data_IF_044227034557
#
_entry.id   IF_044227034557
#
_cell.length_a   1.000
_cell.length_b   1.000
_cell.length_c   1.000
_cell.angle_alpha   90.00
_cell.angle_beta   90.00
_cell.angle_gamma   90.00
#
_symmetry.space_group_name_H-M   'P 1'
#
loop_
_entity.id
_entity.type
_entity.pdbx_description
1 polymer ?
#
# COMPACT_ATOMS: atom_id res chain seq x y z
N UNK A 1 -37.44 30.07 -35.37
CA UNK A 1 -37.64 28.99 -34.49
C UNK A 1 -36.39 28.04 -34.50
N UNK A 2 -34.94 27.93 -34.04
CA UNK A 2 -34.11 26.88 -33.75
C UNK A 2 -34.53 25.68 -33.36
N UNK A 3 -34.89 24.78 -33.79
CA UNK A 3 -35.13 23.50 -33.09
C UNK A 3 -33.90 23.27 -32.33
N UNK A 4 -34.04 22.80 -30.67
CA UNK A 4 -33.31 22.22 -30.03
C UNK A 4 -32.71 21.04 -30.56
N UNK A 5 -31.06 20.45 -30.67
CA UNK A 5 -30.82 19.36 -30.75
C UNK A 5 -31.64 18.19 -29.62
N UNK A 6 -32.23 17.53 -30.30
CA UNK A 6 -32.45 16.03 -29.17
C UNK A 6 -31.20 15.19 -28.70
N UNK A 7 -31.45 14.89 -27.83
CA UNK A 7 -30.41 14.35 -26.74
C UNK A 7 -30.86 13.04 -26.78
N UNK A 8 -29.95 11.97 -27.59
CA UNK A 8 -29.84 10.57 -27.61
C UNK A 8 -29.23 10.00 -26.65
N UNK A 9 -30.04 9.67 -25.74
CA UNK A 9 -29.32 9.00 -23.94
C UNK A 9 -28.85 7.94 -24.36
N UNK A 10 -28.94 6.97 -25.40
CA UNK A 10 -28.87 5.84 -25.60
C UNK A 10 -27.33 5.77 -25.98
N UNK A 11 -27.15 6.82 -26.60
CA UNK A 11 -26.09 6.98 -27.41
C UNK A 11 -24.83 7.52 -26.00
N UNK A 12 -25.33 8.03 -25.48
CA UNK A 12 -24.76 8.77 -24.43
C UNK A 12 -24.37 7.56 -23.13
N UNK A 13 -25.13 6.97 -22.82
CA UNK A 13 -25.24 5.46 -21.94
C UNK A 13 -24.14 4.55 -22.14
N UNK A 14 -24.36 4.27 -23.94
CA UNK A 14 -23.00 3.19 -24.25
C UNK A 14 -21.83 3.97 -24.22
N UNK A 15 -21.57 5.09 -24.98
CA UNK A 15 -20.47 5.84 -24.68
C UNK A 15 -19.70 5.68 -23.34
N UNK A 16 -20.27 5.81 -22.57
CA UNK A 16 -20.25 5.68 -20.87
C UNK A 16 -19.15 4.62 -20.55
N UNK A 17 -20.73 3.33 -20.87
CA UNK A 17 -20.69 2.46 -21.05
C UNK A 17 -19.05 1.96 -21.29
N UNK A 18 -18.52 1.91 -22.78
CA UNK A 18 -17.64 1.46 -23.12
C UNK A 18 -16.64 2.41 -22.47
N UNK A 19 -16.40 3.42 -22.13
CA UNK A 19 -15.48 4.79 -21.65
C UNK A 19 -14.91 3.48 -19.56
N UNK A 20 -16.36 3.12 -19.52
CA UNK A 20 -16.20 2.41 -18.35
C UNK A 20 -15.18 1.06 -17.84
N UNK A 21 -15.98 0.38 -18.89
CA UNK A 21 -15.08 -0.75 -19.64
C UNK A 21 -13.71 -0.69 -19.66
N UNK A 22 -13.04 -0.03 -20.49
CA UNK A 22 -11.85 1.18 -20.95
C UNK A 22 -11.10 1.49 -19.43
N UNK A 23 -11.42 2.29 -18.49
CA UNK A 23 -11.06 2.55 -17.62
C UNK A 23 -10.83 1.44 -16.06
N UNK A 24 -11.89 0.49 -16.38
CA UNK A 24 -11.85 -1.25 -15.77
C UNK A 24 -10.52 -1.58 -16.26
N UNK A 25 -10.30 -1.58 -17.31
CA UNK A 25 -9.53 -2.52 -17.95
C UNK A 25 -7.89 -1.80 -18.12
N UNK A 26 -7.84 -0.50 -17.30
CA UNK A 26 -6.83 0.32 -17.45
C UNK A 26 -5.90 0.22 -15.98
N UNK A 27 -7.46 -0.24 -14.87
CA UNK A 27 -6.84 -0.36 -13.89
C UNK A 27 -6.83 -1.74 -13.24
N UNK A 28 -7.03 -2.95 -13.90
CA UNK A 28 -6.83 -3.95 -13.83
C UNK A 28 -5.15 -3.98 -14.26
N UNK A 29 -4.93 -3.40 -15.24
CA UNK A 29 -3.20 -3.35 -16.09
C UNK A 29 -2.65 -3.17 -14.69
N UNK A 30 -3.01 -2.27 -14.64
CA UNK A 30 -2.10 -1.02 -13.35
C UNK A 30 -1.98 -1.98 -12.18
N UNK A 31 -2.88 -2.30 -11.58
CA UNK A 31 -2.83 -3.51 -10.27
C UNK A 31 -2.09 -4.48 -10.42
N UNK A 32 -2.15 -5.00 -11.90
CA UNK A 32 -1.18 -5.97 -12.47
C UNK A 32 0.27 -5.92 -12.08
N UNK A 33 0.84 -4.72 -12.63
CA UNK A 33 2.04 -3.79 -12.72
C UNK A 33 2.57 -3.25 -11.36
N UNK A 34 2.13 -3.19 -10.45
CA UNK A 34 2.31 -2.66 -9.09
C UNK A 34 2.06 -4.30 -8.35
N UNK A 35 1.63 -5.42 -8.41
CA UNK A 35 1.72 -6.43 -7.61
C UNK A 35 3.37 -7.17 -8.45
N UNK A 36 3.55 -7.60 -9.81
CA UNK A 36 5.06 -7.81 -10.12
C UNK A 36 5.76 -6.52 -9.46
N UNK A 37 5.61 -5.81 -9.53
CA UNK A 37 6.86 -4.59 -9.26
C UNK A 37 6.92 -4.96 -7.50
N UNK A 38 5.92 -5.21 -6.62
CA UNK A 38 5.92 -5.76 -5.07
C UNK A 38 6.66 -6.75 -5.08
N UNK A 39 6.44 -8.06 -6.00
CA UNK A 39 6.72 -9.44 -6.18
C UNK A 39 8.43 -9.64 -6.49
N UNK A 40 8.79 -8.54 -7.13
CA UNK A 40 10.31 -8.77 -7.71
C UNK A 40 11.04 -7.46 -6.45
N UNK A 41 10.69 -6.53 -5.88
CA UNK A 41 11.04 -6.21 -4.84
C UNK A 41 11.21 -6.75 -3.34
N UNK A 42 10.32 -7.60 -3.24
CA UNK A 42 10.54 -8.88 -1.61
C UNK A 42 11.29 -9.67 -2.21
N UNK A 43 11.50 -10.69 -3.41
CA UNK A 43 12.49 -10.86 -3.49
C UNK A 43 13.94 -10.09 -4.01
N UNK A 44 14.30 -9.19 -4.16
CA UNK A 44 15.50 -8.48 -4.15
C UNK A 44 15.39 -8.10 -2.78
N UNK A 45 14.79 -7.66 -1.81
CA UNK A 45 15.20 -7.08 -0.73
C UNK A 45 15.41 -5.54 -0.40
N UNK A 46 14.01 -5.33 -1.67
CA UNK A 46 13.99 -3.84 -1.88
C UNK A 46 12.36 -3.03 -1.22
N UNK A 47 12.04 -4.06 -0.32
CA UNK A 47 11.32 -3.48 0.63
C UNK A 47 11.77 -3.03 1.59
N UNK A 48 12.08 -1.72 2.54
CA UNK A 48 12.74 -0.90 3.40
C UNK A 48 11.14 -0.02 4.03
N UNK A 49 11.76 0.31 5.70
CA UNK A 49 10.37 0.68 6.67
C UNK A 49 11.01 2.13 7.01
N UNK A 50 10.39 2.95 7.20
CA UNK A 50 10.60 4.13 7.64
C UNK A 50 9.94 4.00 8.66
N UNK A 51 10.49 5.48 9.31
CA UNK A 51 10.01 5.82 11.00
C UNK A 51 9.12 7.18 10.46
N UNK A 52 7.84 7.07 10.92
CA UNK A 52 7.33 8.62 11.40
C UNK A 52 6.74 8.68 12.54
N UNK A 53 7.16 9.84 13.61
CA UNK A 53 7.32 10.34 15.18
C UNK A 53 5.52 10.65 15.04
N UNK A 54 4.65 9.78 16.22
CA UNK A 54 3.77 10.15 16.57
C UNK A 54 3.87 11.20 18.06
N UNK A 55 3.34 12.51 17.99
CA UNK A 55 3.65 12.98 19.00
C UNK A 55 2.49 13.52 19.82
N UNK A 56 3.23 14.03 20.81
CA UNK A 56 2.20 14.29 22.20
C UNK A 56 1.54 15.72 21.59
N UNK A 57 0.63 15.85 21.83
CA UNK A 57 -0.43 17.34 21.18
C UNK A 57 0.13 18.50 22.43
N UNK A 58 0.34 18.18 23.73
CA UNK A 58 1.04 18.97 24.58
C UNK A 58 2.44 19.17 24.46
N UNK A 59 3.26 18.38 23.72
CA UNK A 59 4.62 18.48 23.26
C UNK A 59 5.25 17.85 22.54
N UNK A 60 5.00 18.55 20.84
CA UNK A 60 5.41 18.00 19.90
C UNK A 60 6.92 17.65 19.68
N UNK A 61 7.85 18.18 20.21
CA UNK A 61 9.12 18.11 20.29
C UNK A 61 9.71 16.46 21.21
N UNK A 62 8.80 16.20 21.76
CA UNK A 62 8.76 14.34 22.13
C UNK A 62 7.65 13.52 21.81
N UNK A 63 8.28 12.75 20.57
CA UNK A 63 7.45 11.11 20.30
C UNK A 63 6.93 10.39 21.21
N UNK A 64 5.44 9.89 21.03
CA UNK A 64 5.07 9.33 22.13
C UNK A 64 5.31 8.01 21.70
N UNK A 65 5.65 7.55 20.05
CA UNK A 65 5.49 6.58 19.66
C UNK A 65 6.18 6.67 17.69
N UNK A 66 6.75 5.85 17.52
CA UNK A 66 6.94 6.03 15.98
C UNK A 66 6.07 4.90 15.00
N UNK A 67 5.16 5.50 14.16
CA UNK A 67 4.51 4.22 13.58
C UNK A 67 6.09 3.67 12.03
N UNK A 68 5.39 2.46 11.88
CA UNK A 68 6.75 1.87 11.19
C UNK A 68 5.95 1.86 9.96
N UNK A 69 6.23 2.04 8.88
CA UNK A 69 5.53 2.27 7.50
C UNK A 69 6.46 2.12 6.61
N UNK A 70 6.13 0.96 5.83
CA UNK A 70 6.57 0.11 4.43
C UNK A 70 6.41 1.04 3.15
N UNK A 71 8.30 0.63 2.66
CA UNK A 71 8.35 1.65 1.63
C UNK A 71 9.24 0.35 0.86
N UNK A 72 8.78 1.06 -1.11
CA UNK A 72 9.30 -0.12 -1.66
C UNK A 72 10.31 0.95 -2.72
N UNK A 73 11.52 0.28 -2.79
CA UNK A 73 12.55 1.19 -3.25
C UNK A 73 12.54 0.85 -5.13
N UNK A 74 11.95 1.48 -6.19
CA UNK A 74 12.52 1.01 -7.61
C UNK A 74 13.14 0.45 -8.26
N UNK A 75 13.55 -0.02 -9.18
CA UNK A 75 15.16 -0.16 -9.81
C UNK A 75 15.25 1.47 -9.94
N UNK A 76 14.85 2.12 -10.69
CA UNK A 76 15.18 3.65 -10.66
C UNK A 76 15.78 4.61 -9.46
N UNK A 77 15.44 4.04 -8.50
CA UNK A 77 15.78 4.73 -6.92
C UNK A 77 14.67 5.03 -6.37
N UNK A 78 13.76 5.54 -7.00
CA UNK A 78 12.85 5.51 -5.89
C UNK A 78 11.60 4.94 -5.08
N UNK A 79 11.54 6.12 -4.15
CA UNK A 79 10.76 4.96 -3.04
C UNK A 79 9.47 5.74 -3.11
N UNK A 80 7.97 4.42 -3.69
CA UNK A 80 7.26 4.30 -3.15
C UNK A 80 6.67 4.42 -1.79
N UNK A 81 5.45 4.93 -1.50
CA UNK A 81 5.15 4.73 0.22
C UNK A 81 3.78 3.58 0.02
N UNK A 82 3.82 3.12 0.78
CA UNK A 82 2.72 2.10 0.95
C UNK A 82 1.52 2.10 0.56
N UNK A 83 0.89 3.97 0.88
CA UNK A 83 -0.20 4.00 0.00
C UNK A 83 -0.53 3.88 -1.87
N UNK A 84 0.72 3.66 -2.35
CA UNK A 84 0.88 3.79 -3.74
C UNK A 84 0.97 2.02 -4.23
N UNK A 85 0.94 1.22 -3.43
CA UNK A 85 1.30 -0.29 -3.63
C UNK A 85 0.03 -1.03 -3.02
N UNK A 86 0.00 -0.98 -1.65
CA UNK A 86 -0.85 -1.93 -0.56
C UNK A 86 -2.20 -2.06 -1.25
N UNK A 87 -2.71 -1.37 -1.73
CA UNK A 87 -4.16 -1.40 -2.39
C UNK A 87 -3.97 -2.45 -3.45
N UNK A 88 -2.64 -2.58 -4.22
CA UNK A 88 -2.73 -3.77 -4.91
C UNK A 88 -2.71 -5.38 -4.65
N UNK A 89 -2.01 -5.27 -3.35
CA UNK A 89 -1.28 -6.37 -2.83
C UNK A 89 -2.01 -7.04 -1.09
N UNK A 90 -3.21 -6.12 -0.85
CA UNK A 90 -3.17 -6.22 0.83
C UNK A 90 -3.83 -7.60 1.21
N UNK A 91 -4.70 -7.68 0.18
CA UNK A 91 -5.66 -8.85 -0.13
C UNK A 91 -5.36 -10.20 -0.01
N UNK A 92 -3.95 -10.55 -0.62
CA UNK A 92 -3.06 -11.80 -0.95
C UNK A 92 -1.57 -11.60 -0.28
N UNK A 93 -1.06 -13.17 -0.45
CA UNK A 93 0.34 -13.91 0.07
C UNK A 93 1.31 -12.71 0.01
N UNK A 94 1.25 -11.64 -1.31
CA UNK A 94 2.08 -10.44 -1.18
C UNK A 94 2.22 -9.77 0.08
N UNK A 95 0.63 -8.79 0.24
CA UNK A 95 0.62 -8.43 2.17
C UNK A 95 1.05 -8.99 2.80
N UNK A 96 0.51 -10.12 2.71
CA UNK A 96 1.24 -10.91 4.28
C UNK A 96 2.92 -11.03 4.09
N UNK A 97 3.57 -11.63 2.95
CA UNK A 97 4.88 -11.15 3.41
C UNK A 97 5.26 -9.88 3.36
N UNK A 98 4.66 -8.76 3.20
CA UNK A 98 5.29 -7.53 3.58
C UNK A 98 5.19 -7.50 5.03
N UNK A 99 3.53 -7.79 5.29
CA UNK A 99 3.47 -7.71 7.11
C UNK A 99 4.15 -8.66 8.27
N UNK A 100 4.98 -9.74 7.77
CA UNK A 100 6.13 -10.72 7.84
C UNK A 100 7.33 -10.13 8.06
N UNK A 101 7.68 -9.45 7.17
CA UNK A 101 8.74 -8.73 6.81
C UNK A 101 8.99 -7.30 7.68
N UNK A 102 7.39 -6.80 7.89
CA UNK A 102 7.45 -5.81 8.73
C UNK A 102 7.86 -6.13 10.46
N UNK A 103 7.14 -7.29 10.67
CA UNK A 103 7.09 -7.51 12.31
C UNK A 103 8.49 -8.35 12.24
N UNK A 104 9.42 -8.97 11.32
CA UNK A 104 10.71 -9.44 11.42
C UNK A 104 11.56 -8.35 11.76
N UNK A 105 11.25 -6.91 11.22
CA UNK A 105 12.27 -5.74 11.41
C UNK A 105 11.79 -4.89 11.91
N UNK A 106 10.92 -5.38 12.69
CA UNK A 106 9.98 -4.16 14.43
C UNK A 106 10.69 -4.97 15.37
N UNK A 107 10.85 -6.46 15.34
CA UNK A 107 10.98 -6.73 16.43
C UNK A 107 12.89 -6.94 16.75
N UNK A 108 13.67 -6.82 15.99
CA UNK A 108 14.50 -6.23 15.36
C UNK A 108 15.22 -4.95 16.31
N UNK A 109 14.36 -4.05 15.67
CA UNK A 109 14.47 -2.41 16.10
C UNK A 109 14.57 -2.53 17.38
N UNK A 110 13.36 -3.13 18.14
CA UNK A 110 12.66 -3.25 19.56
C UNK A 110 14.08 -3.73 20.33
N UNK A 111 14.53 -4.84 20.08
CA UNK A 111 15.67 -5.59 20.76
C UNK A 111 17.07 -4.58 20.73
N UNK A 112 17.24 -4.01 19.52
CA UNK A 112 18.17 -3.25 19.39
C UNK A 112 17.90 -1.72 20.09
N UNK A 113 16.79 -1.44 20.49
CA UNK A 113 16.39 -0.49 21.32
C UNK A 113 15.44 -0.84 22.17
N UNK A 114 15.66 -0.97 23.52
CA UNK A 114 14.80 -1.22 24.39
C UNK A 114 13.41 -0.21 24.60
N UNK A 115 14.26 1.04 24.63
CA UNK A 115 13.57 2.62 24.96
C UNK A 115 12.35 2.63 23.35
N UNK A 116 12.74 2.24 22.32
CA UNK A 116 11.97 2.58 21.16
C UNK A 116 10.16 2.13 21.39
N UNK A 117 9.09 2.35 21.09
CA UNK A 117 8.17 2.37 20.99
C UNK A 117 7.48 2.48 19.61
N UNK A 118 7.54 1.37 19.01
CA UNK A 118 7.05 1.14 17.47
C UNK A 118 5.15 0.54 17.07
N UNK A 119 4.77 1.39 16.75
CA UNK A 119 3.30 1.01 15.83
C UNK A 119 3.82 0.10 14.43
N UNK A 120 3.04 -1.01 14.65
CA UNK A 120 3.36 -1.84 13.03
C UNK A 120 2.24 -2.22 12.46
N UNK A 121 1.75 -1.68 11.26
CA UNK A 121 0.87 -2.05 10.58
C UNK A 121 0.67 -3.19 10.23
N UNK A 122 -0.60 -4.22 10.37
CA UNK A 122 -1.10 -5.50 9.82
C UNK A 122 -1.70 -5.34 9.32
N UNK A 123 -2.36 -6.09 8.18
CA UNK A 123 -3.43 -6.43 7.27
C UNK A 123 -4.61 -7.55 7.68
N UNK A 124 -5.97 -7.73 7.45
CA UNK A 124 -6.68 -8.47 8.42
C UNK A 124 -6.51 -9.71 7.94
N UNK A 125 -5.84 -10.14 6.62
CA UNK A 125 -5.94 -11.42 6.50
C UNK A 125 -4.35 -12.33 7.22
N UNK A 126 -3.62 -11.08 7.52
CA UNK A 126 -2.31 -11.66 8.56
C UNK A 126 -2.80 -12.12 10.06
N UNK A 127 -4.12 -11.85 10.52
CA UNK A 127 -4.44 -12.44 11.71
C UNK A 127 -4.10 -13.40 12.24
N UNK A 128 -4.75 -14.30 11.15
CA UNK A 128 -4.77 -15.61 11.71
C UNK A 128 -3.63 -16.69 10.81
N UNK A 129 -2.13 -15.57 10.59
CA UNK A 129 -1.18 -15.95 10.07
C UNK A 129 -0.15 -17.08 10.56
N UNK A 130 -0.11 -18.28 10.65
CA UNK A 130 0.85 -19.10 11.17
C UNK A 130 1.88 -18.73 11.66
N UNK A 131 2.30 -18.60 10.26
CA UNK A 131 3.59 -18.20 10.20
C UNK A 131 3.73 -16.37 10.84
N UNK A 132 3.34 -16.24 11.17
CA UNK A 132 3.21 -14.66 12.07
C UNK A 132 4.27 -14.25 12.96
N UNK A 133 4.61 -15.97 13.87
CA UNK A 133 5.39 -15.88 14.91
C UNK A 133 6.92 -16.51 14.67
N UNK A 134 7.03 -17.21 13.39
CA UNK A 134 8.29 -18.22 12.86
C UNK A 134 8.98 -17.41 12.83
#
# INVERSE_FOLDING_TARGET
MHQMPSIDAFRLLRTMSDAEQAMAMTRVEAKARIRFTVAQALAQGRVSFHYQPVVRAENPRMPAFYEMLARLRLPNGQILSAGGFMPAVEDGILGRAIDRLGLAHALRALAANPGLRLSVNMSPLSMGDEEWLA
#
